data_IF_041048080107
#
_entry.id   IF_041048080107
#
_cell.length_a   1.000
_cell.length_b   1.000
_cell.length_c   1.000
_cell.angle_alpha   90.00
_cell.angle_beta   90.00
_cell.angle_gamma   90.00
#
_symmetry.space_group_name_H-M   'P 1'
#
loop_
_entity.id
_entity.type
_entity.pdbx_description
1 polymer ?
#
# COMPACT_ATOMS: atom_id res chain seq x y z
N UNK A 1 9.80 -19.66 18.21
CA UNK A 1 9.82 -17.75 18.46
C UNK A 1 8.88 -16.77 18.26
N UNK A 2 8.76 -16.15 19.29
CA UNK A 2 7.67 -15.31 18.48
C UNK A 2 7.86 -14.51 17.46
N UNK A 3 6.77 -14.32 16.50
CA UNK A 3 7.13 -13.17 15.20
C UNK A 3 7.15 -11.84 15.60
N UNK A 4 6.72 -11.66 16.84
CA UNK A 4 6.85 -10.16 17.51
C UNK A 4 8.20 -9.36 17.92
N UNK A 5 7.65 -7.94 17.37
CA UNK A 5 8.81 -7.30 18.35
C UNK A 5 7.85 -6.25 19.28
N UNK A 6 8.27 -7.01 20.61
CA UNK A 6 7.66 -6.04 22.15
C UNK A 6 8.81 -4.82 22.28
N UNK A 7 8.54 -3.54 22.27
CA UNK A 7 8.94 -2.41 22.81
C UNK A 7 9.46 -2.27 24.18
N UNK A 8 10.50 -1.90 24.32
CA UNK A 8 10.66 -1.59 26.36
C UNK A 8 9.85 -0.47 26.42
N UNK A 9 9.06 -1.06 27.75
CA UNK A 9 8.37 0.51 28.36
C UNK A 9 6.96 1.06 27.07
N UNK A 10 6.68 0.18 26.52
CA UNK A 10 5.68 0.46 25.60
C UNK A 10 4.30 0.96 26.38
N UNK A 11 3.66 2.39 26.21
CA UNK A 11 2.77 3.27 26.24
C UNK A 11 1.88 3.10 25.69
N UNK A 12 0.19 2.34 25.55
CA UNK A 12 -0.57 2.50 24.37
C UNK A 12 -0.87 3.90 24.17
N UNK A 13 -0.80 4.64 24.83
CA UNK A 13 -1.12 6.42 25.31
C UNK A 13 -2.41 6.55 25.25
N UNK A 14 -3.73 5.71 24.90
CA UNK A 14 -5.45 5.44 25.41
C UNK A 14 -5.61 4.14 25.41
N UNK A 15 -6.69 3.90 26.26
CA UNK A 15 -7.18 2.67 26.02
C UNK A 15 -8.39 2.26 24.78
N UNK A 16 -8.78 1.25 24.95
CA UNK A 16 -9.10 1.08 23.12
C UNK A 16 -10.55 1.75 22.77
N UNK A 17 -11.31 2.32 23.72
CA UNK A 17 -12.09 3.11 23.42
C UNK A 17 -11.42 4.42 22.72
N UNK A 18 -10.74 5.11 23.55
CA UNK A 18 -10.55 6.17 23.16
C UNK A 18 -9.90 6.23 21.61
N UNK A 19 -8.99 4.99 21.56
CA UNK A 19 -8.23 4.66 20.15
C UNK A 19 -9.35 4.42 19.17
N UNK A 20 -10.21 3.47 19.04
CA UNK A 20 -11.12 3.71 18.44
C UNK A 20 -11.76 5.03 18.02
N UNK A 21 -11.63 5.64 18.67
CA UNK A 21 -12.16 7.28 18.29
C UNK A 21 -11.08 8.05 17.50
N UNK A 22 -10.15 7.68 18.07
CA UNK A 22 -9.16 8.21 17.13
C UNK A 22 -8.54 7.81 15.75
N UNK A 23 -8.86 6.66 15.81
CA UNK A 23 -8.62 5.69 14.34
C UNK A 23 -9.75 6.44 13.51
N UNK A 24 -11.06 6.75 14.06
CA UNK A 24 -12.45 7.19 13.53
C UNK A 24 -11.50 8.89 12.90
N UNK A 25 -11.41 9.86 13.90
CA UNK A 25 -10.45 10.84 13.72
C UNK A 25 -9.21 10.68 12.25
N UNK A 26 -8.36 10.03 12.63
CA UNK A 26 -7.28 9.95 12.10
C UNK A 26 -8.16 9.34 9.99
N UNK A 27 -8.86 8.38 9.87
CA UNK A 27 -9.50 8.03 8.62
C UNK A 27 -10.63 8.76 8.06
N UNK A 28 -11.11 9.93 8.81
CA UNK A 28 -11.99 10.67 8.31
C UNK A 28 -10.80 11.94 7.54
N UNK A 29 -10.29 12.25 8.34
CA UNK A 29 -9.62 13.36 8.01
C UNK A 29 -8.40 13.27 6.83
N UNK A 30 -7.38 11.81 6.97
CA UNK A 30 -6.73 11.53 5.60
C UNK A 30 -8.00 10.85 4.64
N UNK A 31 -9.01 10.29 4.35
CA UNK A 31 -9.60 10.24 3.37
C UNK A 31 -10.28 11.67 2.73
N UNK A 32 -10.62 12.64 4.03
CA UNK A 32 -11.26 14.22 3.35
C UNK A 32 -9.69 14.77 2.54
N UNK A 33 -8.64 14.85 2.85
CA UNK A 33 -7.58 15.38 2.65
C UNK A 33 -7.28 14.97 1.37
N UNK A 34 -6.87 13.77 1.25
CA UNK A 34 -6.79 12.65 -0.09
C UNK A 34 -7.53 13.21 -1.17
N UNK A 35 -9.18 13.06 -0.81
CA UNK A 35 -9.99 13.08 -1.97
C UNK A 35 -9.72 14.44 -2.87
N UNK A 36 -9.47 15.68 -1.91
CA UNK A 36 -9.06 16.93 -1.99
C UNK A 36 -8.09 17.25 -2.64
N UNK A 37 -6.77 16.60 -2.39
CA UNK A 37 -5.54 17.06 -2.68
C UNK A 37 -5.35 16.21 -4.12
N UNK A 38 -5.89 15.13 -4.19
CA UNK A 38 -5.56 14.42 -5.39
C UNK A 38 -6.97 14.48 -6.58
N UNK A 39 -8.04 15.41 -6.29
CA UNK A 39 -9.26 16.06 -7.40
C UNK A 39 -9.59 14.17 -7.27
N UNK A 40 -10.24 13.40 -6.41
CA UNK A 40 -10.80 12.15 -6.03
C UNK A 40 -11.85 11.98 -6.03
N UNK A 41 -12.76 11.35 -6.68
CA UNK A 41 -14.23 10.97 -6.45
C UNK A 41 -14.24 9.13 -6.00
N UNK A 42 -15.66 9.54 -4.59
CA UNK A 42 -15.20 7.89 -3.84
C UNK A 42 -16.15 7.15 -4.63
N UNK A 43 -15.72 5.74 -4.95
CA UNK A 43 -16.26 5.16 -5.48
C UNK A 43 -17.04 3.37 -4.70
N UNK A 44 -18.02 3.10 -5.00
CA UNK A 44 -17.67 1.78 -4.79
C UNK A 44 -17.00 0.43 -5.38
N UNK A 45 -16.16 -0.33 -4.70
CA UNK A 45 -15.45 -1.73 -5.64
C UNK A 45 -16.02 -2.77 -5.11
N UNK A 46 -15.69 -4.12 -6.10
CA UNK A 46 -15.84 -4.99 -5.70
C UNK A 46 -14.85 -5.85 -4.40
N UNK A 47 -15.53 -6.47 -3.64
CA UNK A 47 -15.18 -7.26 -2.55
C UNK A 47 -14.15 -8.70 -3.18
N UNK A 48 -14.62 -9.05 -4.39
CA UNK A 48 -14.35 -10.32 -5.03
C UNK A 48 -14.59 -10.23 -6.48
N UNK A 49 -13.87 -11.24 -7.52
CA UNK A 49 -13.86 -10.95 -9.00
C UNK A 49 -13.95 -12.45 -9.45
N UNK A 50 -14.32 -12.43 -10.37
CA UNK A 50 -14.13 -13.81 -11.55
C UNK A 50 -13.02 -14.14 -11.64
N UNK A 51 -12.58 -15.38 -11.26
CA UNK A 51 -11.18 -15.72 -11.62
C UNK A 51 -10.68 -15.68 -12.76
N UNK A 52 -11.53 -16.22 -13.91
CA UNK A 52 -11.43 -16.37 -14.98
C UNK A 52 -11.20 -14.83 -15.84
N UNK A 53 -11.58 -13.62 -15.43
CA UNK A 53 -11.25 -12.29 -15.79
C UNK A 53 -9.80 -12.08 -15.87
N UNK A 54 -9.50 -12.41 -14.85
CA UNK A 54 -7.62 -12.30 -14.93
C UNK A 54 -7.44 -11.09 -14.28
N UNK A 55 -8.40 -10.16 -13.62
CA UNK A 55 -8.11 -8.92 -13.31
C UNK A 55 -7.56 -8.89 -11.36
N UNK A 56 -7.59 -10.01 -10.99
CA UNK A 56 -7.33 -9.41 -9.04
C UNK A 56 -5.56 -9.59 -9.47
N UNK A 57 -5.00 -9.40 -8.14
CA UNK A 57 -4.10 -9.44 -7.88
C UNK A 57 -3.03 -10.38 -8.10
N UNK A 58 -1.80 -11.20 -8.16
CA UNK A 58 -1.23 -12.44 -7.94
C UNK A 58 -0.13 -12.13 -7.16
N UNK A 59 -0.05 -10.84 -6.58
CA UNK A 59 1.13 -10.53 -5.47
C UNK A 59 2.23 -10.58 -6.08
N UNK A 60 3.28 -11.61 -5.43
CA UNK A 60 4.37 -12.00 -6.06
C UNK A 60 4.43 -13.46 -6.87
N UNK A 61 3.31 -13.66 -6.86
CA UNK A 61 3.12 -15.24 -7.99
C UNK A 61 2.76 -16.29 -7.67
N UNK A 62 3.03 -16.50 -5.22
CA UNK A 62 3.09 -17.86 -5.18
C UNK A 62 2.00 -17.14 -3.60
N UNK A 63 1.29 -16.12 -3.60
CA UNK A 63 0.05 -16.23 -2.96
C UNK A 63 -0.93 -16.87 -3.46
N UNK A 64 -2.06 -17.31 -2.49
CA UNK A 64 -3.10 -18.50 -3.08
C UNK A 64 -4.17 -16.92 -2.65
N UNK A 65 -5.01 -17.10 -3.49
CA UNK A 65 -6.36 -15.90 -3.11
C UNK A 65 -7.43 -16.75 -2.50
N UNK A 66 -8.21 -16.27 -1.65
CA UNK A 66 -9.83 -16.94 -0.94
C UNK A 66 -10.54 -17.18 -2.28
N UNK A 67 -11.01 -18.27 -2.47
CA UNK A 67 -12.05 -18.56 -3.59
C UNK A 67 -12.98 -19.50 -2.97
N UNK A 68 -14.05 -19.05 -3.95
CA UNK A 68 -15.37 -19.60 -3.44
C UNK A 68 -16.06 -19.66 -4.55
N UNK A 69 -17.09 -20.30 -4.77
CA UNK A 69 -18.26 -20.37 -5.74
C UNK A 69 -19.55 -19.80 -5.38
N UNK A 70 -20.53 -19.63 -6.04
CA UNK A 70 -21.95 -19.25 -5.71
C UNK A 70 -22.93 -20.27 -6.03
N UNK A 71 -24.11 -20.18 -5.07
CA UNK A 71 -24.97 -21.12 -5.43
C UNK A 71 -25.71 -21.04 -6.95
N UNK A 72 -26.11 -20.23 -7.45
CA UNK A 72 -26.45 -19.93 -8.61
C UNK A 72 -25.63 -19.78 -9.62
N UNK A 73 -24.51 -19.63 -9.34
CA UNK A 73 -23.02 -20.22 -10.59
C UNK A 73 -22.36 -21.23 -9.94
N UNK A 74 -22.35 -22.37 -9.78
CA UNK A 74 -21.48 -23.06 -9.02
C UNK A 74 -20.50 -23.85 -9.96
N UNK A 75 -20.16 -23.52 -11.52
CA UNK A 75 -19.19 -23.37 -12.20
C UNK A 75 -18.41 -22.42 -12.55
N UNK A 76 -18.93 -21.44 -11.95
CA UNK A 76 -17.81 -19.92 -11.94
C UNK A 76 -17.04 -19.73 -10.50
N UNK A 77 -15.51 -19.89 -10.53
CA UNK A 77 -14.94 -19.65 -9.61
C UNK A 77 -14.77 -18.30 -8.96
N UNK A 78 -14.84 -17.55 -7.92
CA UNK A 78 -15.11 -15.64 -7.59
C UNK A 78 -13.71 -15.91 -6.64
N UNK A 79 -12.78 -14.70 -6.69
CA UNK A 79 -12.09 -14.73 -5.84
C UNK A 79 -11.80 -13.64 -5.11
N UNK A 80 -11.56 -13.43 -3.41
CA UNK A 80 -11.58 -12.23 -2.54
C UNK A 80 -10.04 -11.30 -3.11
N UNK A 81 -10.64 -10.33 -3.95
CA UNK A 81 -9.11 -9.45 -3.98
C UNK A 81 -7.56 -9.48 -3.38
N UNK A 82 -6.71 -9.37 -4.04
CA UNK A 82 -5.30 -9.27 -3.47
C UNK A 82 -5.39 -7.69 -3.07
N UNK A 83 -5.62 -7.31 -4.62
CA UNK A 83 -5.45 -5.12 -4.76
C UNK A 83 -6.69 -4.96 -5.90
N UNK A 84 -6.68 -4.04 -5.90
CA UNK A 84 -7.63 -3.79 -7.35
C UNK A 84 -7.28 -2.34 -8.65
N UNK A 85 -5.75 -2.96 -8.19
CA UNK A 85 -4.77 -2.18 -9.46
C UNK A 85 -5.34 -2.24 -10.58
N UNK A 86 -5.20 -3.38 -10.73
CA UNK A 86 -6.43 -3.58 -12.47
C UNK A 86 -7.49 -3.13 -12.88
N UNK A 87 -8.55 -3.43 -11.75
CA UNK A 87 -10.01 -3.37 -11.75
C UNK A 87 -9.94 -1.74 -11.68
N UNK A 88 -9.28 -0.28 -11.30
CA UNK A 88 -9.22 0.66 -10.70
C UNK A 88 -9.60 1.45 -12.29
N UNK A 89 -8.20 0.93 -13.08
CA UNK A 89 -8.09 1.40 -14.38
C UNK A 89 -9.07 1.51 -15.12
N UNK A 90 -9.57 0.06 -15.14
CA UNK A 90 -11.31 -0.20 -16.35
C UNK A 90 -12.07 0.56 -15.56
N UNK A 91 -12.36 1.07 -14.23
CA UNK A 91 -13.49 1.75 -13.86
C UNK A 91 -13.39 2.73 -14.05
N UNK A 92 -12.07 3.55 -13.97
CA UNK A 92 -11.92 4.87 -14.80
C UNK A 92 -12.38 5.27 -16.50
N UNK A 93 -12.13 4.14 -16.97
CA UNK A 93 -13.00 4.21 -18.27
C UNK A 93 -14.11 4.30 -18.64
N UNK A 94 -14.62 2.66 -17.46
CA UNK A 94 -16.26 2.31 -17.65
C UNK A 94 -17.19 3.90 -17.09
N UNK A 95 -16.58 4.25 -16.16
CA UNK A 95 -17.22 5.82 -15.39
C UNK A 95 -16.95 6.76 -16.65
N UNK A 96 -15.73 7.20 -17.27
CA UNK A 96 -15.95 8.29 -18.38
C UNK A 96 -14.98 9.37 -17.50
N UNK A 97 -13.66 9.01 -16.65
CA UNK A 97 -13.47 9.96 -16.07
C UNK A 97 -12.29 10.43 -16.96
N UNK A 98 -12.53 11.93 -17.35
CA UNK A 98 -11.42 13.41 -17.38
C UNK A 98 -10.17 13.11 -17.32
N UNK A 99 -9.40 13.72 -17.68
CA UNK A 99 -8.05 13.78 -17.42
C UNK A 99 -8.01 14.75 -16.11
N UNK A 100 -6.83 14.43 -15.44
CA UNK A 100 -6.86 15.14 -14.01
C UNK A 100 -7.71 14.73 -12.86
N UNK A 101 -8.66 14.03 -13.51
CA UNK A 101 -9.96 13.09 -12.20
C UNK A 101 -9.16 12.24 -11.78
N UNK A 102 -9.72 11.61 -10.97
CA UNK A 102 -9.74 10.27 -10.23
C UNK A 102 -10.52 9.44 -9.52
N UNK A 103 -10.75 8.52 -8.92
CA UNK A 103 -10.99 7.55 -8.22
C UNK A 103 -10.43 7.30 -6.95
N UNK A 104 -11.05 7.26 -5.64
CA UNK A 104 -10.46 6.03 -4.89
C UNK A 104 -11.72 5.39 -4.20
N UNK A 105 -11.53 4.18 -3.45
CA UNK A 105 -12.45 3.40 -2.69
C UNK A 105 -11.51 3.10 -1.07
N UNK A 106 -12.68 2.20 -0.38
CA UNK A 106 -12.48 1.36 0.77
C UNK A 106 -11.62 0.17 0.53
N UNK A 107 -10.71 -0.35 -0.21
CA UNK A 107 -10.27 -1.46 -0.47
C UNK A 107 -10.45 -2.76 1.08
N UNK A 108 -11.45 -3.96 0.95
CA UNK A 108 -10.93 -4.52 1.53
C UNK A 108 -10.80 -6.33 1.15
N UNK A 109 -9.06 -6.77 1.71
CA UNK A 109 -8.66 -8.07 0.96
C UNK A 109 -8.43 -9.02 1.98
N UNK A 110 -8.13 -9.90 1.51
CA UNK A 110 -7.85 -10.84 2.52
C UNK A 110 -6.82 -11.84 1.79
N UNK A 111 -5.59 -11.75 2.04
CA UNK A 111 -3.95 -12.17 2.20
C UNK A 111 -3.92 -13.19 2.77
N UNK A 112 -4.27 -14.39 2.58
CA UNK A 112 -4.32 -16.19 3.16
C UNK A 112 -3.09 -16.60 3.31
N UNK A 113 -2.15 -15.96 2.86
CA UNK A 113 -0.49 -16.86 2.83
C UNK A 113 0.23 -15.71 3.74
N UNK A 114 -0.28 -14.36 3.81
CA UNK A 114 0.35 -13.64 4.93
C UNK A 114 1.13 -14.15 6.41
N UNK A 115 2.20 -13.47 6.39
CA UNK A 115 2.80 -14.04 7.66
C UNK A 115 2.62 -13.08 8.42
N UNK A 116 2.13 -13.09 9.89
CA UNK A 116 1.66 -12.34 11.03
C UNK A 116 2.47 -11.59 11.83
N UNK A 117 2.27 -10.38 11.99
CA UNK A 117 4.10 -9.61 12.57
C UNK A 117 3.17 -8.39 12.93
N UNK A 118 3.85 -7.78 13.68
CA UNK A 118 3.45 -6.45 14.13
C UNK A 118 3.06 -5.94 13.39
N UNK A 119 3.22 -5.53 12.15
CA UNK A 119 2.40 -4.51 11.00
C UNK A 119 1.81 -5.29 10.16
N UNK A 120 2.00 -6.55 10.10
CA UNK A 120 1.23 -7.86 8.77
C UNK A 120 -0.37 -8.36 9.36
N UNK A 121 -1.30 -8.36 8.82
CA UNK A 121 -2.73 -9.28 9.16
C UNK A 121 -2.77 -9.68 7.83
N UNK A 122 -4.26 -10.77 7.62
CA UNK A 122 -4.47 -11.32 6.93
C UNK A 122 -5.81 -10.42 6.16
N UNK A 123 -5.92 -9.69 6.98
CA UNK A 123 -6.85 -8.49 6.59
C UNK A 123 -6.59 -7.11 6.19
N UNK A 124 -6.55 -6.84 5.01
CA UNK A 124 -6.02 -5.57 4.42
C UNK A 124 -7.25 -4.66 4.34
N UNK A 125 -6.67 -3.28 4.76
CA UNK A 125 -7.71 -2.42 4.05
C UNK A 125 -6.60 -1.27 3.80
N UNK A 126 -7.56 -0.60 2.78
CA UNK A 126 -6.45 0.16 1.69
C UNK A 126 -7.40 1.43 0.98
N UNK A 127 -6.83 2.73 1.26
CA UNK A 127 -7.60 3.46 -0.21
C UNK A 127 -6.91 3.55 -1.12
N UNK A 128 -7.45 2.66 -2.21
CA UNK A 128 -7.34 2.33 -2.92
C UNK A 128 -7.45 3.37 -4.17
N UNK A 129 -6.58 4.12 -4.59
CA UNK A 129 -6.94 5.25 -5.50
C UNK A 129 -6.12 5.28 -6.76
N UNK A 130 -6.99 5.86 -8.03
CA UNK A 130 -6.34 6.05 -9.54
C UNK A 130 -6.89 7.31 -10.45
N UNK A 131 -5.81 7.62 -10.58
CA UNK A 131 -6.30 8.88 -11.14
C UNK A 131 -6.18 8.96 -12.62
N UNK A 132 -6.65 9.45 -13.74
CA UNK A 132 -6.43 9.80 -15.42
C UNK A 132 -5.21 10.98 -15.49
N UNK A 133 -4.28 10.55 -16.31
CA UNK A 133 -2.98 11.57 -16.41
C UNK A 133 -2.89 11.68 -18.27
N UNK A 134 -2.41 12.58 -18.61
CA UNK A 134 -1.50 12.43 -20.26
C UNK A 134 -0.38 12.04 -19.82
N UNK A 135 0.22 11.63 -21.65
CA UNK A 135 1.35 11.17 -21.68
C UNK A 135 2.42 12.31 -21.53
N UNK A 136 2.37 13.26 -21.17
CA UNK A 136 3.32 14.30 -20.56
C UNK A 136 3.76 14.18 -19.21
N UNK A 137 2.80 13.78 -18.53
CA UNK A 137 2.77 13.67 -16.95
C UNK A 137 3.24 12.24 -16.30
N UNK A 138 3.98 11.13 -17.81
CA UNK A 138 4.41 9.96 -17.31
C UNK A 138 6.08 10.32 -17.38
N UNK A 139 6.38 10.82 -16.37
CA UNK A 139 7.88 11.20 -15.42
C UNK A 139 7.75 11.21 -14.37
N UNK A 140 9.47 10.98 -13.47
CA UNK A 140 9.22 11.28 -12.39
C UNK A 140 9.09 12.07 -11.50
N UNK A 141 9.21 13.46 -12.48
CA UNK A 141 8.91 14.78 -11.61
C UNK A 141 7.24 14.84 -11.61
N UNK A 142 6.69 14.59 -11.98
CA UNK A 142 5.04 14.04 -11.76
C UNK A 142 4.73 13.34 -10.94
N UNK A 143 5.50 11.96 -10.64
CA UNK A 143 5.45 10.63 -9.34
C UNK A 143 5.92 11.56 -8.50
N UNK A 144 7.39 12.64 -8.15
CA UNK A 144 7.09 13.32 -6.90
C UNK A 144 6.48 14.31 -6.63
N UNK A 145 5.69 15.04 -7.73
CA UNK A 145 4.63 15.85 -7.08
C UNK A 145 3.52 15.53 -6.41
N UNK A 146 3.27 14.13 -7.14
CA UNK A 146 2.15 13.84 -6.31
C UNK A 146 2.68 12.42 -4.79
N UNK A 147 3.65 12.73 -4.26
CA UNK A 147 4.25 12.14 -3.41
C UNK A 147 3.78 13.04 -2.70
N UNK A 148 4.83 14.22 -2.73
CA UNK A 148 4.53 15.24 -2.15
C UNK A 148 2.89 15.67 -1.88
N UNK A 149 1.96 15.38 -2.54
CA UNK A 149 0.82 15.80 -2.05
C UNK A 149 0.12 15.08 -1.49
N UNK A 150 0.11 14.03 -0.95
CA UNK A 150 -0.26 12.56 -0.43
C UNK A 150 0.69 13.22 0.84
N UNK A 151 2.06 13.19 1.04
CA UNK A 151 3.18 13.14 2.17
C UNK A 151 1.77 14.68 3.04
N UNK A 152 1.93 15.75 2.45
CA UNK A 152 1.00 17.02 3.22
C UNK A 152 -0.05 16.45 3.68
N UNK A 153 -0.81 15.14 2.75
CA UNK A 153 -2.27 14.58 3.46
C UNK A 153 -1.73 13.94 5.25
N UNK A 154 -0.26 13.39 5.20
CA UNK A 154 0.07 12.87 6.71
C UNK A 154 0.08 14.10 7.70
N UNK A 155 0.71 15.15 7.09
CA UNK A 155 0.88 16.40 7.52
C UNK A 155 -0.09 16.75 8.29
N UNK A 156 -1.18 17.39 7.53
CA UNK A 156 -2.37 17.61 7.98
C UNK A 156 -2.86 16.40 9.06
N UNK A 157 -3.09 15.10 8.70
CA UNK A 157 -3.60 14.25 9.56
C UNK A 157 -2.89 14.05 10.74
N UNK A 158 -1.61 14.50 10.67
CA UNK A 158 -0.97 14.78 12.32
C UNK A 158 -1.47 16.04 12.78
N UNK A 159 -1.69 16.49 12.06
CA UNK A 159 -1.99 18.41 12.52
C UNK A 159 -3.45 17.97 13.43
N UNK A 160 -4.26 17.64 12.73
CA UNK A 160 -5.51 17.22 13.57
C UNK A 160 -5.58 16.33 14.66
N UNK A 161 -5.04 15.17 14.37
CA UNK A 161 -4.86 14.24 15.81
C UNK A 161 -4.13 14.52 16.82
N UNK A 162 -2.91 15.78 16.60
CA UNK A 162 -2.37 16.50 18.17
C UNK A 162 -3.05 17.47 18.41
N UNK A 163 -3.96 17.91 17.57
CA UNK A 163 -4.89 19.12 18.17
C UNK A 163 -6.23 18.70 18.96
N UNK A 164 -6.89 17.17 18.74
CA UNK A 164 -7.78 16.40 19.61
C UNK A 164 -7.03 15.73 20.75
N UNK A 165 -6.38 14.92 20.58
CA UNK A 165 -5.63 14.35 21.63
C UNK A 165 -4.08 14.89 22.11
N UNK A 166 -4.58 15.34 23.37
CA UNK A 166 -3.26 15.74 24.24
C UNK A 166 -1.94 14.99 24.22
N UNK A 167 -1.83 13.59 24.27
CA UNK A 167 -1.21 12.59 24.38
C UNK A 167 0.07 12.63 23.05
N UNK A 168 -0.47 12.32 21.83
CA UNK A 168 -0.02 12.87 20.81
C UNK A 168 0.94 13.84 20.56
N UNK A 169 2.10 13.77 20.10
CA UNK A 169 2.70 15.00 19.43
C UNK A 169 3.33 14.38 18.21
N UNK A 170 3.49 15.93 17.83
CA UNK A 170 3.99 15.78 15.84
C UNK A 170 5.21 15.22 16.36
N UNK A 171 5.60 14.02 15.19
CA UNK A 171 7.03 13.58 15.14
C UNK A 171 7.44 13.29 13.46
N UNK A 172 6.68 13.96 12.90
CA UNK A 172 7.06 13.76 11.25
C UNK A 172 7.74 14.63 10.64
N UNK A 173 8.63 14.55 9.98
CA UNK A 173 9.62 15.52 9.01
C UNK A 173 8.78 16.79 8.28
N UNK A 174 9.62 17.54 8.05
CA UNK A 174 8.16 18.88 7.35
C UNK A 174 8.32 17.80 5.67
N UNK A 175 9.31 17.40 5.35
CA UNK A 175 9.62 17.09 3.49
C UNK A 175 10.16 15.36 4.03
N UNK A 176 9.46 14.17 2.90
CA UNK A 176 9.56 13.50 2.50
C UNK A 176 11.22 13.19 1.42
N UNK A 177 11.82 12.82 1.72
CA UNK A 177 13.27 12.76 1.04
C UNK A 177 13.17 11.51 -0.19
N UNK A 178 13.54 11.91 -1.18
CA UNK A 178 13.55 10.81 -2.69
C UNK A 178 14.80 9.81 -2.37
N UNK A 179 15.29 8.74 -3.12
CA UNK A 179 15.90 8.15 -3.33
C UNK A 179 15.36 6.72 -4.49
N UNK A 180 16.46 6.01 -5.03
CA UNK A 180 16.35 5.51 -5.92
C UNK A 180 16.46 4.05 -4.99
N UNK A 181 16.11 2.67 -5.58
CA UNK A 181 16.58 1.59 -4.96
C UNK A 181 17.93 0.86 -5.32
N UNK A 182 18.39 1.91 -6.49
CA UNK A 182 19.81 1.59 -6.84
C UNK A 182 20.88 2.87 -6.10
N UNK A 183 20.57 4.16 -5.94
CA UNK A 183 20.74 4.90 -4.97
C UNK A 183 21.36 3.98 -3.94
N UNK A 184 20.38 3.91 -3.15
CA UNK A 184 19.92 3.17 -2.01
C UNK A 184 21.29 1.49 -1.61
N UNK A 185 21.04 0.72 -2.72
CA UNK A 185 22.06 0.01 -2.87
C UNK A 185 23.56 0.54 -2.22
N UNK A 186 23.66 1.14 -3.49
CA UNK A 186 25.26 2.08 -3.73
C UNK A 186 25.80 2.77 -2.22
N UNK A 187 24.46 3.44 -1.71
CA UNK A 187 24.76 3.71 -0.17
C UNK A 187 25.15 2.73 0.76
N UNK A 188 24.87 1.49 0.68
CA UNK A 188 24.56 0.79 1.63
C UNK A 188 24.48 -0.76 1.07
N UNK A 189 25.89 -1.09 0.42
CA UNK A 189 26.26 -2.46 -0.17
C UNK A 189 25.90 -3.69 0.22
N UNK A 190 26.44 -3.80 1.59
CA UNK A 190 26.99 -4.80 2.70
C UNK A 190 25.22 -4.96 3.15
N UNK A 191 24.24 -4.98 3.22
CA UNK A 191 23.07 -4.64 3.90
C UNK A 191 22.14 -5.07 2.43
N UNK A 192 20.89 -5.99 2.98
CA UNK A 192 19.35 -6.52 2.56
C UNK A 192 18.77 -5.51 2.47
N UNK A 193 17.90 -5.03 1.44
CA UNK A 193 16.93 -4.20 0.83
C UNK A 193 16.37 -3.54 2.44
N UNK A 194 15.52 -4.26 3.00
CA UNK A 194 15.02 -4.07 4.36
C UNK A 194 15.74 -3.14 5.33
N UNK A 195 17.02 -3.57 5.68
CA UNK A 195 17.78 -2.62 6.43
C UNK A 195 18.56 -1.50 5.74
N UNK A 196 18.58 -1.43 4.60
CA UNK A 196 18.64 -0.15 3.92
C UNK A 196 17.92 0.69 4.23
N UNK A 197 16.49 0.44 3.78
CA UNK A 197 15.16 1.27 4.23
C UNK A 197 15.34 1.54 5.77
N UNK A 198 15.61 0.85 7.01
CA UNK A 198 15.56 1.01 8.29
C UNK A 198 16.58 2.26 8.29
N UNK A 199 17.30 2.12 8.21
CA UNK A 199 19.03 2.77 7.96
C UNK A 199 18.70 3.84 7.58
N UNK A 200 17.87 4.42 6.23
CA UNK A 200 18.24 5.28 5.60
C UNK A 200 16.51 6.31 6.22
N UNK A 201 15.49 5.47 6.46
CA UNK A 201 14.37 6.16 6.99
C UNK A 201 14.61 6.45 8.29
N UNK A 202 15.65 5.91 8.81
CA UNK A 202 16.11 6.52 10.38
C UNK A 202 16.94 7.88 10.33
N UNK A 203 17.31 8.11 9.36
CA UNK A 203 17.92 9.27 9.19
C UNK A 203 17.18 10.58 8.73
N UNK A 204 15.94 10.18 8.13
CA UNK A 204 15.34 11.17 7.50
C UNK A 204 14.09 11.40 7.97
N UNK A 205 13.19 10.22 8.75
CA UNK A 205 11.97 9.93 8.97
C UNK A 205 11.05 9.60 7.91
N UNK A 206 11.31 10.52 6.79
CA UNK A 206 9.74 9.79 5.64
C UNK A 206 11.03 9.64 4.03
N UNK A 207 10.74 8.94 3.58
CA UNK A 207 11.27 8.59 2.54
C UNK A 207 10.43 7.85 1.53
N UNK A 208 10.54 8.75 0.09
CA UNK A 208 10.32 7.46 -0.93
C UNK A 208 11.21 6.77 -2.13
N UNK A 209 10.81 5.13 -1.65
CA UNK A 209 11.90 4.57 -2.56
C UNK A 209 11.68 4.40 -3.81
N UNK A 210 12.41 4.94 -5.00
CA UNK A 210 11.84 4.68 -6.32
C UNK A 210 12.08 3.55 -7.41
N UNK A 211 11.84 3.47 -8.04
CA UNK A 211 12.45 2.22 -9.24
C UNK A 211 12.54 0.91 -8.91
N UNK A 212 11.43 0.55 -8.14
CA UNK A 212 11.36 -0.79 -7.62
C UNK A 212 10.55 -2.10 -8.34
N UNK A 213 11.43 -3.34 -8.71
CA UNK A 213 10.92 -4.16 -9.57
C UNK A 213 11.75 -4.65 -10.78
N UNK A 214 13.11 -3.08 -10.58
CA UNK A 214 14.40 -3.73 -11.66
C UNK A 214 15.60 -4.44 -11.25
N UNK A 215 15.92 -4.92 -11.37
CA UNK A 215 16.97 -5.83 -11.39
C UNK A 215 18.54 -4.96 -10.80
N UNK A 216 19.17 -4.23 -9.86
CA UNK A 216 20.23 -3.93 -9.75
C UNK A 216 21.41 -3.66 -9.94
N UNK A 217 22.23 -3.16 -9.82
CA UNK A 217 23.63 -3.09 -10.24
C UNK A 217 24.85 -4.80 -9.64
N UNK A 218 23.78 -5.20 -8.58
CA UNK A 218 24.16 -6.10 -7.84
C UNK A 218 23.53 -7.20 -8.94
N UNK A 219 23.08 -7.24 -9.43
CA UNK A 219 22.06 -8.94 -10.01
C UNK A 219 21.17 -9.01 -9.48
N UNK A 220 20.77 -8.37 -8.21
CA UNK A 220 19.67 -8.73 -7.55
C UNK A 220 18.40 -7.54 -7.76
N UNK A 221 16.99 -7.99 -7.20
CA UNK A 221 16.18 -7.06 -6.92
C UNK A 221 16.36 -6.40 -5.32
N UNK A 222 15.68 -5.10 -5.51
CA UNK A 222 15.04 -3.96 -4.37
C UNK A 222 14.06 -5.20 -3.34
N UNK A 223 13.14 -5.03 -4.13
CA UNK A 223 11.94 -6.23 -3.55
C UNK A 223 10.77 -6.20 -5.15
N UNK A 224 10.32 -7.18 -5.19
CA UNK A 224 8.98 -7.54 -5.82
C UNK A 224 8.29 -6.85 -6.63
N UNK A 225 8.16 -6.71 -7.71
CA UNK A 225 6.53 -5.94 -8.09
C UNK A 225 6.09 -6.82 -9.42
N UNK A 226 4.65 -7.06 -9.50
CA UNK A 226 3.73 -7.14 -10.38
C UNK A 226 4.21 -6.58 -11.81
N UNK A 227 4.28 -7.25 -12.93
CA UNK A 227 4.73 -6.53 -14.00
C UNK A 227 3.54 -5.79 -14.69
N UNK A 228 2.62 -5.71 -14.26
CA UNK A 228 1.20 -5.50 -15.07
C UNK A 228 0.41 -4.58 -14.61
N UNK A 229 0.76 -3.59 -13.86
CA UNK A 229 0.35 -2.21 -13.67
C UNK A 229 1.31 -1.28 -12.84
N UNK A 230 2.12 -1.88 -12.10
CA UNK A 230 3.02 -0.24 -12.12
C UNK A 230 4.42 -0.03 -13.43
N UNK A 231 4.71 0.84 -14.03
CA UNK A 231 5.89 0.82 -14.91
C UNK A 231 7.08 0.69 -12.88
N UNK A 232 8.15 -0.08 -13.95
CA UNK A 232 8.87 0.16 -12.74
C UNK A 232 10.04 1.25 -12.87
N UNK A 233 10.33 2.02 -13.63
CA UNK A 233 10.85 3.08 -13.78
C UNK A 233 9.96 3.92 -12.80
N UNK A 234 8.99 3.99 -12.88
CA UNK A 234 8.27 5.17 -12.55
C UNK A 234 6.79 4.93 -11.05
N UNK A 235 7.29 4.27 -10.19
CA UNK A 235 6.90 3.80 -9.11
C UNK A 235 7.79 4.03 -7.81
N UNK A 236 7.54 3.57 -6.91
CA UNK A 236 7.97 3.58 -5.05
C UNK A 236 6.83 3.77 -4.07
N UNK A 237 7.95 3.43 -2.81
CA UNK A 237 7.14 2.88 -1.97
C UNK A 237 7.43 4.29 -1.25
N UNK A 238 6.58 4.86 -0.56
CA UNK A 238 6.14 5.56 1.00
C UNK A 238 6.62 4.97 2.05
N UNK A 239 7.43 5.34 2.97
CA UNK A 239 8.24 4.46 3.90
C UNK A 239 8.82 5.63 5.08
N UNK A 240 8.14 5.10 6.23
CA UNK A 240 8.38 5.87 7.47
C UNK A 240 8.87 5.38 8.58
N UNK A 241 9.64 5.71 9.34
CA UNK A 241 10.70 5.79 10.29
C UNK A 241 9.77 5.35 11.51
N UNK A 242 9.58 4.23 12.53
CA UNK A 242 8.32 3.66 13.46
C UNK A 242 9.38 4.05 14.75
N UNK A 243 9.44 4.66 14.91
CA UNK A 243 10.03 4.82 16.62
C UNK A 243 9.76 3.73 17.36
N UNK A 244 8.53 3.71 17.55
CA UNK A 244 8.08 2.43 18.34
C UNK A 244 8.54 0.92 18.29
N UNK A 245 8.35 0.74 17.08
CA UNK A 245 9.14 -0.64 16.67
C UNK A 245 10.89 -0.69 16.05
N UNK A 246 11.07 0.68 16.13
CA UNK A 246 12.55 0.90 15.68
C UNK A 246 12.59 0.40 14.40
N UNK A 247 12.13 0.63 13.81
CA UNK A 247 12.13 -0.26 12.08
C UNK A 247 11.31 1.03 10.79
N UNK A 248 11.69 0.70 9.58
CA UNK A 248 11.12 1.23 8.61
C UNK A 248 9.32 0.31 8.56
N UNK A 249 8.39 1.25 7.82
CA UNK A 249 7.32 0.76 7.84
C UNK A 249 6.74 1.67 6.60
N UNK A 250 6.32 0.61 5.69
CA UNK A 250 5.64 1.13 4.02
C UNK A 250 4.36 1.33 4.74
N UNK A 251 3.88 2.83 4.23
CA UNK A 251 2.29 3.00 4.19
C UNK A 251 1.64 2.99 2.50
N UNK A 252 2.40 3.07 2.34
CA UNK A 252 1.92 3.23 0.72
C UNK A 252 2.43 2.81 -0.53
N UNK A 253 2.31 2.37 -1.42
CA UNK A 253 2.77 1.56 -3.27
C UNK A 253 2.41 2.41 -3.52
N UNK A 254 3.17 3.18 -4.87
CA UNK A 254 2.08 3.98 -5.88
C UNK A 254 3.15 4.09 -7.10
N UNK A 255 2.45 4.48 -8.19
CA UNK A 255 3.52 4.33 -9.49
C UNK A 255 2.55 5.39 -10.82
N UNK A 256 3.34 5.26 -11.97
CA UNK A 256 2.38 5.58 -12.45
C UNK A 256 2.59 4.53 -13.60
N UNK A 257 0.88 4.14 -14.27
CA UNK A 257 0.98 2.70 -14.52
C UNK A 257 1.85 2.24 -15.41
N UNK A 258 1.89 1.14 -15.92
CA UNK A 258 2.22 0.79 -17.24
C UNK A 258 1.75 1.23 -18.66
N UNK A 259 2.05 1.85 -19.80
CA UNK A 259 1.60 1.54 -21.08
C UNK A 259 2.12 0.65 -21.67
N UNK A 260 1.25 0.33 -22.77
CA UNK A 260 2.03 -0.84 -23.52
C UNK A 260 3.74 -1.13 -23.87
N UNK A 261 4.79 -0.55 -24.27
CA UNK A 261 5.75 -0.27 -23.59
C UNK A 261 6.20 -1.24 -23.27
N UNK A 262 5.83 -0.72 -21.52
CA UNK A 262 6.44 -0.82 -20.42
C UNK A 262 6.05 -2.44 -19.36
N UNK A 263 4.52 -2.57 -20.15
CA UNK A 263 4.10 -3.83 -20.03
C UNK A 263 4.51 -4.76 -20.65
N UNK A 264 4.88 -4.82 -22.13
CA UNK A 264 5.76 -5.34 -23.04
C UNK A 264 7.28 -5.87 -22.38
N UNK A 265 7.77 -4.72 -22.07
CA UNK A 265 9.15 -5.00 -21.41
C UNK A 265 9.13 -5.94 -20.43
N UNK A 266 8.24 -5.54 -19.21
CA UNK A 266 7.93 -6.20 -17.87
C UNK A 266 7.33 -7.80 -18.32
N UNK A 267 6.67 -7.64 -18.83
CA UNK A 267 6.37 -9.18 -19.12
C UNK A 267 7.34 -9.83 -19.49
N UNK A 268 8.19 -9.56 -20.83
CA UNK A 268 9.23 -10.12 -21.30
C UNK A 268 10.47 -10.60 -20.38
N UNK A 269 10.99 -9.39 -19.33
CA UNK A 269 11.64 -10.00 -18.34
C UNK A 269 11.41 -10.97 -17.35
N UNK A 270 10.35 -11.08 -17.17
CA UNK A 270 9.43 -12.10 -16.20
C UNK A 270 9.36 -13.44 -16.52
N UNK A 271 9.45 -13.87 -18.22
CA UNK A 271 8.89 -14.60 -19.05
C UNK A 271 7.19 -15.09 -18.80
N UNK A 272 6.95 -13.76 -18.77
CA UNK A 272 4.88 -13.75 -18.61
C UNK A 272 4.22 -12.94 -19.38
N UNK A 273 4.66 -13.38 -21.16
CA UNK A 273 4.36 -13.05 -22.11
C UNK A 273 2.63 -13.35 -22.52
N UNK A 274 2.70 -14.63 -22.19
CA UNK A 274 1.25 -15.11 -22.28
C UNK A 274 0.24 -14.53 -21.48
N UNK A 275 0.80 -13.79 -20.19
CA UNK A 275 -0.35 -12.49 -19.89
C UNK A 275 -0.82 -11.74 -20.84
N UNK A 276 -0.50 -11.53 -21.58
CA UNK A 276 -1.31 -10.70 -22.89
C UNK A 276 -2.32 -11.11 -23.44
N UNK A 277 -2.57 -12.70 -23.45
CA UNK A 277 -4.13 -12.91 -23.52
C UNK A 277 -4.91 -12.84 -22.46
N UNK A 278 -4.46 -12.20 -21.27
CA UNK A 278 -6.05 -11.91 -20.47
C UNK A 278 -6.48 -10.55 -20.58
N UNK A 279 -7.94 -10.73 -20.31
CA UNK A 279 -9.02 -9.12 -20.56
C UNK A 279 -8.10 -8.13 -20.79
N UNK A 280 -7.86 -7.79 -18.84
CA UNK A 280 -7.13 -6.60 -18.92
C UNK A 280 -5.76 -5.88 -19.93
N UNK A 281 -4.54 -7.16 -20.03
CA UNK A 281 -3.72 -6.66 -21.06
C UNK A 281 -3.85 -6.58 -22.53
N UNK A 282 -4.95 -7.12 -22.78
CA UNK A 282 -5.83 -6.79 -24.53
C UNK A 282 -6.28 -5.54 -24.11
N UNK A 283 -7.20 -5.08 -23.11
CA UNK A 283 -7.82 -3.47 -23.44
C UNK A 283 -6.32 -2.90 -23.53
N UNK A 284 -5.03 -3.01 -22.31
CA UNK A 284 -3.94 -2.18 -22.44
C UNK A 284 -3.12 -1.77 -23.62
N UNK A 285 -3.01 -3.49 -24.29
CA UNK A 285 -2.32 -3.47 -25.28
C UNK A 285 -3.02 -2.58 -26.91
N UNK A 286 -4.44 -2.58 -26.48
CA UNK A 286 -5.32 -1.83 -27.95
C UNK A 286 -5.58 -0.44 -27.44
N UNK A 287 -5.03 0.10 -26.41
CA UNK A 287 -5.16 1.67 -26.39
C UNK A 287 -6.51 1.85 -25.84
N UNK A 288 -7.40 0.73 -25.35
CA UNK A 288 -8.39 0.96 -24.30
C UNK A 288 -8.40 1.40 -23.58
N UNK A 289 -7.74 1.55 -22.40
CA UNK A 289 -7.32 1.76 -20.77
C UNK A 289 -6.62 3.34 -21.17
N UNK A 290 -7.07 4.51 -19.73
CA UNK A 290 -6.40 5.59 -19.91
C UNK A 290 -5.09 5.52 -19.15
N UNK A 291 -4.34 6.46 -19.64
CA UNK A 291 -3.05 6.65 -18.61
C UNK A 291 -3.36 6.93 -17.49
N UNK A 292 -2.79 6.43 -16.58
CA UNK A 292 -2.99 6.48 -15.29
C UNK A 292 -1.69 6.51 -14.01
N UNK A 293 -1.77 7.38 -13.22
CA UNK A 293 -1.19 6.81 -11.75
C UNK A 293 -2.07 6.65 -10.38
N UNK A 294 -1.83 5.71 -9.91
CA UNK A 294 -2.07 4.98 -9.01
C UNK A 294 -1.63 4.55 -7.45
N UNK A 295 -2.61 4.06 -6.58
CA UNK A 295 -1.56 3.31 -5.22
C UNK A 295 -2.60 2.74 -4.30
N UNK A 296 -2.21 2.05 -3.56
CA UNK A 296 -2.97 1.77 -2.00
C UNK A 296 -2.15 2.49 -0.91
N UNK A 297 -2.84 3.22 0.40
CA UNK A 297 -1.93 3.27 1.02
C UNK A 297 -3.29 2.58 1.92
N UNK A 298 -2.22 1.98 3.07
CA UNK A 298 -3.12 1.22 3.72
C UNK A 298 -3.53 1.95 5.19
N UNK A 299 -4.74 1.94 5.45
CA UNK A 299 -6.21 2.57 6.09
C UNK A 299 -4.79 2.30 7.60
N UNK A 300 -5.29 0.52 7.81
CA UNK A 300 -4.88 0.05 9.64
C UNK A 300 -3.10 0.39 10.06
N UNK A 301 -2.63 0.32 8.67
CA UNK A 301 -0.97 1.01 9.07
C UNK A 301 -0.89 2.65 9.11
N UNK A 302 -1.44 3.20 8.63
CA UNK A 302 -1.91 4.67 9.06
C UNK A 302 -2.13 5.00 10.42
N UNK A 303 -3.51 4.13 10.94
CA UNK A 303 -3.67 4.15 12.35
C UNK A 303 -2.82 3.48 12.97
N UNK A 304 -1.32 2.59 12.91
CA UNK A 304 -0.85 2.14 14.17
C UNK A 304 0.51 3.34 14.12
N UNK A 305 0.56 3.66 13.00
CA UNK A 305 1.83 4.35 12.67
C UNK A 305 1.43 6.00 13.74
N UNK A 306 0.49 6.69 13.17
CA UNK A 306 -0.05 8.04 13.47
C UNK A 306 -0.32 7.92 15.02
N UNK A 307 -0.77 7.13 15.66
CA UNK A 307 -1.04 6.68 16.87
C UNK A 307 -0.36 5.75 17.54
N UNK A 308 1.04 5.47 16.95
CA UNK A 308 2.25 5.15 17.60
C UNK A 308 1.87 3.79 18.04
N UNK A 309 0.91 3.23 17.86
CA UNK A 309 0.81 1.62 18.44
C UNK A 309 1.80 0.71 17.81
N UNK A 310 2.11 -0.18 18.79
CA UNK A 310 3.21 -1.56 18.88
C UNK A 310 3.20 -2.86 17.70
N UNK A 311 1.45 -2.62 18.14
CA UNK A 311 1.01 -3.84 16.80
C UNK A 311 -0.32 -3.43 15.86
N UNK A 312 -0.42 -3.96 14.77
CA UNK A 312 -1.56 -3.61 13.44
C UNK A 312 -3.00 -3.67 14.49
N UNK A 313 -3.19 -4.90 14.99
CA UNK A 313 -4.28 -5.59 15.94
C UNK A 313 -4.70 -4.59 16.77
N UNK A 314 -3.98 -3.43 17.72
CA UNK A 314 -4.26 -2.43 18.53
C UNK A 314 -5.21 -1.09 17.42
N UNK A 315 -5.53 -1.35 16.06
CA UNK A 315 -5.46 -0.57 15.34
C UNK A 315 -6.92 -1.35 14.08
N UNK A 316 -6.69 -2.17 14.45
CA UNK A 316 -7.63 -3.41 13.29
C UNK A 316 -7.75 -4.61 14.20
N UNK A 317 -9.43 -4.81 13.73
CA UNK A 317 -10.08 -6.33 14.19
C UNK A 317 -9.95 -7.09 13.27
N UNK A 318 -8.82 -8.40 13.77
CA UNK A 318 -8.50 -9.39 12.84
C UNK A 318 -8.09 -10.44 13.51
N UNK A 319 -7.72 -12.00 13.30
CA UNK A 319 -7.41 -12.58 13.98
C UNK A 319 -6.17 -13.30 14.10
N UNK A 320 -5.30 -13.72 15.47
CA UNK A 320 -4.18 -14.17 15.33
C UNK A 320 -3.87 -15.10 16.11
N UNK A 321 -2.89 -15.65 15.92
CA UNK A 321 -2.47 -17.01 16.44
C UNK A 321 -2.41 -16.70 18.19
N UNK A 322 -2.40 -17.94 18.70
CA UNK A 322 -2.15 -17.97 20.48
C UNK A 322 -1.11 -17.39 20.91
N UNK A 323 -0.34 -17.96 20.24
CA UNK A 323 1.04 -16.71 20.73
C UNK A 323 1.11 -15.52 20.84
N UNK A 324 0.93 -15.14 19.80
CA UNK A 324 0.91 -13.46 19.56
C UNK A 324 -0.38 -13.02 20.41
N UNK A 325 -1.58 -13.38 20.40
CA UNK A 325 -2.05 -12.83 21.84
C UNK A 325 -1.51 -12.57 22.88
N UNK A 326 -0.98 -14.36 23.39
CA UNK A 326 -0.74 -14.51 24.51
C UNK A 326 0.50 -12.99 25.38
N UNK A 327 1.67 -12.92 24.20
CA UNK A 327 2.56 -11.97 24.09
C UNK A 327 1.92 -10.40 24.06
N UNK A 328 0.95 -10.17 23.34
CA UNK A 328 0.85 -8.73 23.25
C UNK A 328 -0.41 -8.19 24.81
N UNK A 329 -0.68 -9.45 25.54
CA UNK A 329 -1.33 -9.33 26.44
C UNK A 329 -0.53 -9.00 27.94
N UNK A 330 0.41 -10.01 27.90
CA UNK A 330 1.38 -10.05 28.99
C UNK A 330 2.63 -8.73 28.99
N UNK A 331 2.62 -8.19 27.83
CA UNK A 331 2.98 -6.96 27.43
C UNK A 331 2.55 -5.47 27.04
N UNK A 332 1.41 -5.54 27.61
CA UNK A 332 0.25 -4.23 27.64
C UNK A 332 -0.40 -3.65 26.38
N UNK A 333 -0.33 -4.90 24.98
CA UNK A 333 -0.39 -4.45 23.52
C UNK A 333 -2.09 -4.75 23.52
N UNK A 334 -2.93 -3.79 23.39
CA UNK A 334 -4.20 -4.08 23.70
C UNK A 334 -5.09 -4.41 22.32
N UNK A 335 -5.15 -5.51 21.65
CA UNK A 335 -5.50 -6.10 20.51
C UNK A 335 -7.16 -5.51 20.62
N UNK A 336 -8.00 -5.26 19.74
CA UNK A 336 -8.84 -4.96 19.32
C UNK A 336 -10.20 -5.84 19.23
N UNK A 337 -9.55 -7.20 18.67
CA UNK A 337 -10.20 -8.64 18.46
C UNK A 337 -9.35 -9.32 18.36
N UNK A 338 -9.27 -10.90 18.75
CA UNK A 338 -8.28 -11.91 18.97
C UNK A 338 -9.30 -13.38 19.03
#
# INVERSE_FOLDING_TARGET
MSSIIIPKNYDPKYGIMETEIAIKVVKDCFEKELSKALDLTRISAPMFVRKAAGINDNLNGVERPVAFEMKEMPDVTLEIVHSLAKWKRIALKQYGLEVGKGIYTDMNAIRRDEDLDNTHSIYVDQWDWEKVILEENRNVEFLKETVKKIYQVFLNTEKELTTRFEKFEKFLPKEVTFITSQELENLYPELIPTEREDKFAKEHGAIFVMQIGKVLESGKKHDGRAPDYDDWELNGDLIMWNPILDSSLELSSMGIRVDKAALERQLKELNLEERKNLSFHKMLLNDELPLTIGGGIGQSRICMFLLQKAHIGEVQASVWTPEIVKECKENGINLLWY
#
